data_IF_107798386096
#
_entry.id   IF_107798386096
#
_cell.length_a   1.000
_cell.length_b   1.000
_cell.length_c   1.000
_cell.angle_alpha   90.00
_cell.angle_beta   90.00
_cell.angle_gamma   90.00
#
_symmetry.space_group_name_H-M   'P 1'
#
loop_
_entity.id
_entity.type
_entity.pdbx_description
1 polymer ?
#
# COMPACT_ATOMS: atom_id res chain seq x y z
N UNK A 1 0.33 14.83 -10.98
CA UNK A 1 0.69 13.57 -11.07
C UNK A 1 -0.63 12.44 -11.92
N UNK A 2 0.21 11.79 -12.69
CA UNK A 2 -0.26 10.77 -13.45
C UNK A 2 -0.76 9.11 -12.98
N UNK A 3 -1.74 8.81 -12.83
CA UNK A 3 -2.21 7.39 -12.19
C UNK A 3 -2.50 6.97 -13.26
N UNK A 4 -1.53 5.69 -13.45
CA UNK A 4 -2.08 4.71 -14.37
C UNK A 4 -2.11 3.25 -13.22
N UNK A 5 -3.22 2.74 -14.07
CA UNK A 5 -3.38 1.18 -13.82
C UNK A 5 -2.58 0.72 -15.02
N UNK A 6 -1.95 -0.52 -13.97
CA UNK A 6 -0.69 -1.35 -14.48
C UNK A 6 -1.32 -2.69 -14.70
N UNK A 7 -0.55 -3.59 -16.01
CA UNK A 7 -0.42 -5.22 -16.06
C UNK A 7 0.66 -5.77 -15.50
N UNK A 8 0.85 -6.62 -15.23
CA UNK A 8 1.81 -7.79 -14.91
C UNK A 8 2.95 -7.37 -15.47
N UNK A 9 3.44 -7.01 -16.57
CA UNK A 9 4.62 -6.69 -17.25
C UNK A 9 5.29 -5.73 -16.53
N UNK A 10 5.08 -4.27 -16.17
CA UNK A 10 4.74 -3.39 -15.45
C UNK A 10 5.29 -3.62 -14.04
N UNK A 11 4.88 -4.79 -13.19
CA UNK A 11 5.59 -5.22 -11.70
C UNK A 11 6.76 -5.03 -11.76
N UNK A 12 8.09 -5.06 -12.28
CA UNK A 12 9.36 -4.58 -11.90
C UNK A 12 9.42 -3.04 -11.47
N UNK A 13 8.29 -2.21 -11.93
CA UNK A 13 8.55 -0.61 -11.68
C UNK A 13 8.11 -1.06 -10.31
N UNK A 14 6.96 -1.99 -9.86
CA UNK A 14 6.86 -1.77 -8.24
C UNK A 14 7.85 -2.09 -7.69
N UNK A 15 8.62 -3.14 -7.67
CA UNK A 15 9.54 -3.75 -7.41
C UNK A 15 10.78 -3.35 -7.18
N UNK A 16 11.09 -2.37 -7.93
CA UNK A 16 12.23 -1.05 -7.81
C UNK A 16 11.79 -0.69 -7.20
N UNK A 17 10.68 0.23 -7.37
CA UNK A 17 10.15 1.77 -6.14
C UNK A 17 10.28 0.61 -4.45
N UNK A 18 9.72 -0.28 -4.44
CA UNK A 18 9.90 -0.83 -2.89
C UNK A 18 11.14 -1.27 -2.36
N UNK A 19 12.08 -1.66 -3.21
CA UNK A 19 13.64 -1.07 -2.59
C UNK A 19 14.33 0.42 -2.25
N UNK A 20 13.82 1.25 -3.29
CA UNK A 20 13.85 2.22 -3.07
C UNK A 20 13.18 3.32 -1.36
N UNK A 21 12.20 2.67 -1.26
CA UNK A 21 11.09 3.21 -0.31
C UNK A 21 11.25 2.53 1.04
N UNK A 22 11.32 1.44 1.14
CA UNK A 22 10.86 0.51 1.92
C UNK A 22 12.14 0.94 3.25
N UNK A 23 13.62 1.25 2.47
CA UNK A 23 14.73 1.28 3.99
C UNK A 23 14.65 2.30 4.16
N UNK A 24 13.80 3.39 3.93
CA UNK A 24 13.50 4.95 4.58
C UNK A 24 12.11 4.58 5.43
N UNK A 25 10.85 4.39 4.79
CA UNK A 25 9.54 3.66 5.66
C UNK A 25 10.15 3.01 6.49
N UNK A 26 10.71 2.03 6.77
CA UNK A 26 11.02 0.98 7.85
C UNK A 26 12.13 0.90 8.61
N UNK A 27 12.91 1.70 7.96
CA UNK A 27 14.43 1.27 8.32
C UNK A 27 15.25 1.87 9.71
N UNK A 28 14.17 2.66 10.70
CA UNK A 28 13.78 2.83 12.31
C UNK A 28 13.16 1.91 12.53
N UNK A 29 12.17 1.06 11.81
CA UNK A 29 10.98 -0.06 12.95
C UNK A 29 11.28 -1.37 12.59
N UNK A 30 11.86 -1.65 11.07
CA UNK A 30 12.15 -3.26 11.25
C UNK A 30 13.60 -3.56 11.34
N UNK A 31 14.39 -4.73 11.46
CA UNK A 31 15.53 -4.82 11.17
C UNK A 31 16.03 -5.14 9.76
N UNK A 32 17.11 -4.79 9.29
CA UNK A 32 17.67 -4.91 8.14
C UNK A 32 17.41 -6.29 7.91
N UNK A 33 17.56 -7.52 8.44
CA UNK A 33 16.72 -8.88 7.77
C UNK A 33 15.92 -8.57 7.49
N UNK A 34 14.55 -8.43 8.41
CA UNK A 34 13.79 -8.34 8.32
C UNK A 34 13.03 -7.70 6.99
N UNK A 35 13.70 -6.88 6.61
CA UNK A 35 13.55 -6.15 5.65
C UNK A 35 13.97 -6.70 4.21
N UNK A 36 14.67 -7.18 4.26
CA UNK A 36 15.19 -7.70 3.21
C UNK A 36 14.59 -9.38 2.95
N UNK A 37 13.98 -9.86 4.37
CA UNK A 37 13.05 -10.90 4.02
C UNK A 37 11.75 -10.63 3.25
N UNK A 38 11.25 -9.85 3.72
CA UNK A 38 9.68 -9.39 3.29
C UNK A 38 9.94 -9.20 1.81
N UNK A 39 10.80 -8.26 1.35
CA UNK A 39 11.19 -7.98 0.18
C UNK A 39 11.25 -9.06 -0.97
N UNK A 40 12.09 -10.04 -0.68
CA UNK A 40 12.35 -10.96 -1.27
C UNK A 40 11.28 -12.12 -1.19
N UNK A 41 10.41 -12.28 -0.23
CA UNK A 41 9.26 -13.06 -0.37
C UNK A 41 8.03 -12.44 -0.81
N UNK A 42 7.92 -11.18 -1.05
CA UNK A 42 5.99 -10.63 -1.29
C UNK A 42 6.25 -9.60 -2.36
N UNK A 43 7.73 -9.39 -2.85
CA UNK A 43 7.80 -8.33 -3.78
C UNK A 43 8.80 -8.89 -4.95
N UNK A 44 8.38 -10.38 -5.53
CA UNK A 44 8.78 -10.96 -6.61
C UNK A 44 7.74 -10.81 -7.60
N UNK A 45 8.30 -10.92 -8.44
CA UNK A 45 7.28 -10.41 -9.85
C UNK A 45 6.16 -11.69 -10.23
N UNK A 46 6.26 -12.96 -9.68
CA UNK A 46 5.61 -14.15 -9.03
C UNK A 46 4.65 -14.07 -8.44
N UNK A 47 4.80 -12.97 -6.90
CA UNK A 47 3.88 -12.81 -5.72
C UNK A 47 3.20 -11.70 -6.56
N UNK A 48 3.97 -10.94 -6.76
CA UNK A 48 2.72 -9.85 -6.59
C UNK A 48 2.06 -9.98 -8.05
N UNK A 49 2.35 -10.82 -9.35
CA UNK A 49 1.10 -11.49 -10.19
C UNK A 49 -0.13 -12.46 -9.66
N UNK A 50 0.30 -13.34 -8.61
CA UNK A 50 -0.21 -13.73 -7.82
C UNK A 50 -1.88 -12.87 -7.38
N UNK A 51 -1.02 -11.72 -6.61
CA UNK A 51 -1.93 -10.91 -6.03
C UNK A 51 -3.05 -10.11 -7.15
N UNK A 52 -2.32 -9.92 -8.10
CA UNK A 52 -3.71 -9.65 -9.12
C UNK A 52 -4.32 -10.66 -9.59
N UNK A 53 -4.15 -12.12 -9.62
CA UNK A 53 -4.98 -13.03 -9.78
C UNK A 53 -6.03 -13.23 -9.15
N UNK A 54 -5.76 -13.02 -7.53
CA UNK A 54 -6.67 -13.03 -6.65
C UNK A 54 -7.55 -11.32 -7.15
N UNK A 55 -7.11 -10.38 -7.18
CA UNK A 55 -8.36 -9.24 -7.51
C UNK A 55 -7.79 -7.95 -6.96
N UNK A 56 -6.08 -7.65 -6.65
CA UNK A 56 -5.29 -6.78 -6.31
C UNK A 56 -5.24 -5.93 -7.46
N UNK A 57 -5.21 -5.04 -7.52
CA UNK A 57 -5.71 -3.93 -8.77
C UNK A 57 -4.50 -3.02 -8.47
N UNK A 58 -3.30 -2.44 -8.84
CA UNK A 58 -2.08 -2.04 -8.98
C UNK A 58 -2.01 -0.28 -9.93
N UNK A 59 -1.85 0.70 -9.11
CA UNK A 59 -1.62 1.60 -9.95
C UNK A 59 -0.20 1.86 -9.75
N UNK A 60 0.46 2.84 -10.59
CA UNK A 60 1.84 3.63 -10.64
C UNK A 60 1.71 4.61 -10.65
N UNK A 61 2.15 6.10 -9.97
CA UNK A 61 2.44 7.33 -10.48
C UNK A 61 3.73 7.96 -11.00
N UNK A 62 3.14 9.02 -11.97
CA UNK A 62 4.02 9.43 -13.21
C UNK A 62 3.89 10.59 -12.92
N UNK A 63 5.17 11.38 -11.87
CA UNK A 63 5.35 12.50 -12.18
C UNK A 63 5.25 13.17 -13.79
N UNK A 64 5.50 14.76 -14.04
CA UNK A 64 5.12 15.34 -15.11
C UNK A 64 6.62 15.52 -16.10
N UNK A 65 7.82 14.70 -15.60
CA UNK A 65 8.78 14.34 -16.26
C UNK A 65 9.09 13.04 -16.54
N UNK A 66 7.70 12.52 -16.25
CA UNK A 66 7.86 10.72 -17.25
C UNK A 66 8.37 9.78 -15.84
N UNK A 67 9.06 9.87 -14.85
CA UNK A 67 9.35 9.28 -13.99
C UNK A 67 8.41 8.75 -12.96
N UNK A 68 8.80 7.51 -12.63
CA UNK A 68 7.61 7.05 -11.82
C UNK A 68 8.14 6.80 -9.98
N UNK A 69 7.03 7.38 -9.40
CA UNK A 69 7.37 8.04 -7.87
C UNK A 69 6.64 7.48 -7.23
N UNK A 70 5.63 6.84 -7.36
CA UNK A 70 4.91 5.58 -6.05
C UNK A 70 4.02 4.69 -6.91
N UNK A 71 3.69 4.16 -5.90
CA UNK A 71 2.34 3.15 -6.29
C UNK A 71 1.50 2.44 -5.35
N UNK A 72 0.24 2.15 -5.82
CA UNK A 72 -0.94 1.82 -5.05
C UNK A 72 -1.19 0.80 -5.15
N UNK A 73 -1.71 -0.47 -4.82
CA UNK A 73 -2.74 -1.59 -4.25
C UNK A 73 -3.78 -1.65 -3.82
N UNK A 74 -5.05 -2.14 -4.46
CA UNK A 74 -6.66 -2.12 -3.36
C UNK A 74 -7.30 -3.45 -4.00
N UNK A 75 -7.88 -3.56 -3.33
CA UNK A 75 -8.85 -4.86 -3.75
C UNK A 75 -9.90 -4.75 -3.20
N UNK A 76 -10.81 -4.58 -4.34
CA UNK A 76 -12.42 -4.44 -3.98
C UNK A 76 -12.86 -5.51 -3.13
N UNK A 77 -14.41 -5.51 -2.31
CA UNK A 77 -14.15 -6.78 -1.30
C UNK A 77 -13.87 -7.50 -0.96
N UNK A 78 -12.31 -6.95 -0.18
CA UNK A 78 -11.67 -8.11 0.50
C UNK A 78 -12.36 -8.41 1.80
N UNK A 79 -12.93 -8.01 1.87
CA UNK A 79 -14.21 -8.01 2.86
C UNK A 79 -15.40 -7.56 1.98
N UNK A 80 -16.41 -8.48 2.68
CA UNK A 80 -18.15 -8.23 2.51
C UNK A 80 -18.54 -6.34 2.00
N UNK A 81 -18.19 -6.06 1.29
CA UNK A 81 -18.63 -4.44 0.78
C UNK A 81 -17.73 -3.68 1.63
N UNK A 82 -16.31 -4.11 1.68
CA UNK A 82 -15.19 -3.49 2.09
C UNK A 82 -13.90 -3.64 0.85
N UNK A 83 -13.19 -2.29 0.51
CA UNK A 83 -12.43 -2.28 -0.03
C UNK A 83 -11.25 -2.00 0.68
N UNK A 84 -10.18 -2.98 0.41
CA UNK A 84 -8.78 -3.25 1.36
C UNK A 84 -7.74 -2.40 0.48
N UNK A 85 -7.26 -0.95 1.44
CA UNK A 85 -5.77 -0.75 0.58
C UNK A 85 -4.92 -1.56 1.02
N UNK A 86 -4.08 -2.28 0.04
CA UNK A 86 -2.84 -2.94 0.62
C UNK A 86 -1.63 -2.54 0.28
N UNK A 87 -1.50 -1.30 -0.49
CA UNK A 87 -0.11 -0.98 -0.51
C UNK A 87 -0.35 0.63 -1.11
N UNK A 88 0.13 1.71 -0.45
CA UNK A 88 0.31 2.70 -0.84
C UNK A 88 1.78 3.57 -0.47
N UNK A 89 2.73 3.98 -1.17
CA UNK A 89 3.75 3.85 -0.89
C UNK A 89 4.59 5.39 -1.70
N UNK A 90 4.89 6.13 -2.14
CA UNK A 90 5.55 7.18 -2.45
C UNK A 90 7.44 7.45 -2.16
N UNK A 91 8.05 7.70 -2.83
CA UNK A 91 9.34 8.04 -3.14
C UNK A 91 10.07 9.00 -2.00
N UNK A 92 10.51 8.70 -1.26
CA UNK A 92 10.65 10.27 -0.04
C UNK A 92 10.99 11.38 -0.82
N UNK A 93 11.49 11.61 -1.34
CA UNK A 93 11.45 13.06 -2.29
C UNK A 93 10.31 13.59 -2.74
N UNK A 94 9.11 12.82 -3.04
CA UNK A 94 7.87 12.69 -3.43
C UNK A 94 6.71 13.57 -2.31
N UNK A 95 7.08 12.61 -1.26
CA UNK A 95 6.32 13.15 0.09
C UNK A 95 6.25 14.49 0.16
N UNK A 96 4.95 14.80 0.67
CA UNK A 96 4.29 16.34 0.96
C UNK A 96 3.82 16.79 -0.50
N UNK A 97 3.35 16.31 -1.35
CA UNK A 97 3.11 17.02 -3.10
C UNK A 97 1.79 16.62 -2.97
N UNK A 98 1.09 15.45 -1.89
CA UNK A 98 -0.06 15.25 -2.30
C UNK A 98 -0.54 14.28 -3.01
N UNK A 99 0.72 13.51 -3.32
CA UNK A 99 0.17 12.43 -4.20
C UNK A 99 -0.58 11.10 -2.99
N UNK A 100 -0.18 11.31 -1.86
CA UNK A 100 -0.93 10.23 -0.94
C UNK A 100 -2.09 10.24 -0.85
N UNK A 101 -2.92 11.67 -0.84
CA UNK A 101 -4.20 11.82 -0.84
C UNK A 101 -4.54 11.18 -3.02
N UNK A 102 -4.22 11.97 -3.24
CA UNK A 102 -4.91 11.24 -4.72
C UNK A 102 -4.56 9.89 -4.73
N UNK A 103 -4.17 8.76 -4.37
CA UNK A 103 -4.13 7.83 -4.22
C UNK A 103 -5.26 7.51 -3.51
N UNK A 104 -5.45 7.63 -2.60
CA UNK A 104 -6.59 7.78 -1.29
C UNK A 104 -7.90 8.38 -2.37
N UNK A 105 -7.88 9.18 -2.78
CA UNK A 105 -9.52 9.60 -3.97
C UNK A 105 -9.35 8.80 -4.90
N UNK A 106 -9.00 8.32 -5.79
CA UNK A 106 -8.74 7.27 -6.67
C UNK A 106 -9.34 6.05 -5.79
N UNK A 107 -9.01 5.67 -4.71
CA UNK A 107 -9.22 4.12 -4.08
C UNK A 107 -11.01 4.55 -3.71
N UNK A 108 -10.84 5.67 -3.22
CA UNK A 108 -12.68 6.07 -2.76
C UNK A 108 -13.47 6.53 -3.95
N UNK A 109 -12.83 6.87 -4.85
CA UNK A 109 -13.69 6.81 -6.37
C UNK A 109 -14.13 5.76 -6.92
N UNK A 110 -12.99 4.54 -6.97
CA UNK A 110 -13.83 2.94 -6.88
C UNK A 110 -14.20 2.21 -6.51
N UNK A 111 -14.03 2.62 -4.89
CA UNK A 111 -14.81 2.04 -4.20
C UNK A 111 -16.19 2.11 -4.08
N UNK A 112 -16.88 3.32 -3.99
CA UNK A 112 -17.78 3.89 -4.29
C UNK A 112 -18.68 3.47 -5.51
N UNK A 113 -17.99 3.35 -6.59
CA UNK A 113 -18.12 2.94 -8.54
C UNK A 113 -18.59 1.09 -7.64
N UNK A 114 -17.92 0.79 -7.23
CA UNK A 114 -18.42 -0.97 -6.75
C UNK A 114 -19.56 -1.01 -5.16
N UNK A 115 -19.94 0.31 -4.82
CA UNK A 115 -21.14 -0.26 -3.75
C UNK A 115 -20.48 -0.48 -2.58
N UNK A 116 -18.99 -0.10 -2.53
CA UNK A 116 -18.60 -0.28 -1.30
C UNK A 116 -18.66 0.75 0.04
N UNK A 117 -19.15 0.28 1.11
CA UNK A 117 -19.68 0.53 2.47
C UNK A 117 -18.29 1.47 3.06
N UNK A 118 -17.38 0.88 3.25
CA UNK A 118 -15.81 1.26 3.72
C UNK A 118 -14.73 1.03 3.04
N UNK A 119 -13.56 1.94 3.39
CA UNK A 119 -12.27 1.23 3.28
C UNK A 119 -11.34 0.41 4.34
N UNK A 120 -10.95 0.00 4.10
CA UNK A 120 -9.91 -0.45 5.31
C UNK A 120 -8.17 -0.89 5.15
N UNK A 121 -7.32 -0.61 5.80
CA UNK A 121 -5.97 -0.74 5.80
C UNK A 121 -5.61 -1.07 7.36
N UNK A 122 -3.91 -2.34 6.88
CA UNK A 122 -3.44 -3.02 8.22
C UNK A 122 -1.81 -1.32 7.96
N UNK A 123 -1.82 -1.03 9.22
CA UNK A 123 -0.53 -0.36 9.25
C UNK A 123 0.42 -0.46 10.49
N UNK A 124 1.48 -0.49 9.99
CA UNK A 124 2.68 -0.83 10.93
C UNK A 124 2.23 0.18 12.59
N UNK A 125 2.07 -0.16 13.78
CA UNK A 125 2.02 0.65 14.95
C UNK A 125 3.18 1.90 14.94
N UNK A 126 4.65 1.37 14.34
CA UNK A 126 5.35 2.58 14.63
C UNK A 126 5.72 3.54 13.18
N UNK A 127 4.90 3.11 12.36
CA UNK A 127 4.95 3.65 10.61
C UNK A 127 4.12 5.29 10.74
N UNK A 128 5.00 6.35 10.35
CA UNK A 128 4.52 7.57 10.89
C UNK A 128 3.19 7.98 9.50
N UNK A 129 2.45 6.84 8.53
CA UNK A 129 1.62 6.59 8.01
C UNK A 129 0.75 6.90 8.48
N UNK A 130 0.32 6.38 9.95
CA UNK A 130 -0.68 6.16 10.98
C UNK A 130 -1.40 7.59 11.08
N UNK A 131 -0.30 8.74 10.95
CA UNK A 131 -1.04 10.50 11.41
C UNK A 131 -1.64 10.83 9.79
N UNK A 132 -1.02 10.32 8.72
CA UNK A 132 -1.56 10.42 7.35
C UNK A 132 -3.25 9.80 7.29
N UNK A 133 -3.13 8.69 7.69
CA UNK A 133 -4.72 8.04 7.83
C UNK A 133 -5.58 8.93 8.53
N UNK A 134 -5.07 9.07 10.01
CA UNK A 134 -5.82 9.71 10.73
C UNK A 134 -6.12 11.32 10.57
N UNK A 135 -5.57 12.06 9.83
CA UNK A 135 -5.62 12.74 9.05
C UNK A 135 -7.12 13.17 8.18
N UNK A 136 -6.94 12.14 7.52
CA UNK A 136 -7.91 11.87 6.44
C UNK A 136 -9.11 11.51 6.68
N UNK A 137 -9.37 10.75 8.19
CA UNK A 137 -10.48 10.20 9.06
C UNK A 137 -10.66 8.41 8.97
N UNK A 138 -9.77 8.33 9.08
CA UNK A 138 -9.47 6.47 9.42
C UNK A 138 -9.38 6.77 11.06
N UNK A 139 -10.07 5.56 11.48
CA UNK A 139 -9.75 5.04 12.41
C UNK A 139 -9.56 4.09 13.22
N UNK A 140 -8.35 3.62 14.20
CA UNK A 140 -8.43 2.55 14.46
C UNK A 140 -9.12 1.45 15.21
N UNK A 141 -9.78 0.11 14.37
CA UNK A 141 -10.89 -0.55 14.80
C UNK A 141 -10.49 -1.68 15.67
N UNK A 142 -9.10 -2.26 15.06
CA UNK A 142 -8.12 -3.30 15.78
C UNK A 142 -7.15 -3.22 15.60
N UNK A 143 -6.17 -4.08 16.21
CA UNK A 143 -4.40 -4.06 15.87
C UNK A 143 -4.42 -5.66 15.75
N UNK A 144 -3.76 -6.15 15.22
CA UNK A 144 -3.42 -6.83 14.28
C UNK A 144 -1.62 -7.45 14.57
N UNK A 145 -1.44 -9.32 15.14
CA UNK A 145 -0.26 -9.30 14.98
C UNK A 145 -0.21 -10.69 13.65
N UNK A 146 0.46 -10.14 12.60
CA UNK A 146 0.27 -11.10 12.11
C UNK A 146 1.94 -11.90 12.03
N UNK A 147 1.91 -13.03 11.67
CA UNK A 147 3.01 -14.05 11.16
C UNK A 147 3.61 -14.04 9.67
N UNK A 148 4.65 -13.54 9.60
CA UNK A 148 5.10 -13.61 8.34
C UNK A 148 6.08 -14.47 8.18
N UNK A 149 6.02 -15.17 9.05
CA UNK A 149 7.25 -16.64 8.61
C UNK A 149 8.60 -16.24 9.23
N UNK A 150 9.33 -17.07 9.16
CA UNK A 150 10.92 -17.26 9.67
C UNK A 150 10.83 -16.51 11.07
N UNK A 151 9.39 -16.70 11.50
CA UNK A 151 9.87 -15.63 13.24
C UNK A 151 9.72 -14.16 13.15
N UNK A 152 9.28 -13.96 12.03
CA UNK A 152 9.19 -12.45 12.01
C UNK A 152 7.68 -12.23 11.93
N UNK A 153 7.43 -11.26 12.53
CA UNK A 153 5.79 -10.67 12.47
C UNK A 153 5.60 -9.61 12.36
N UNK A 154 4.31 -8.79 11.84
CA UNK A 154 3.86 -7.35 11.88
C UNK A 154 3.17 -7.20 12.20
N UNK A 155 3.44 -6.14 13.02
CA UNK A 155 2.74 -5.84 14.48
C UNK A 155 1.80 -4.26 14.09
N UNK A 156 0.31 -4.44 13.56
CA UNK A 156 -0.24 -3.58 12.78
C UNK A 156 -0.85 -3.46 13.71
N UNK A 157 -1.83 -1.48 13.40
CA UNK A 157 -3.84 -1.31 13.79
C UNK A 157 -4.05 -1.38 12.33
N UNK A 158 -5.38 -2.01 12.57
CA UNK A 158 -6.09 -1.97 11.38
C UNK A 158 -7.00 -0.51 11.77
N UNK A 159 -7.17 -0.07 10.44
CA UNK A 159 -7.92 1.62 10.26
C UNK A 159 -9.36 1.15 9.26
N UNK A 160 -9.88 2.02 9.46
CA UNK A 160 -10.80 2.13 8.62
C UNK A 160 -11.67 3.38 8.36
N UNK A 161 -12.44 3.58 7.22
CA UNK A 161 -13.10 4.52 7.09
C UNK A 161 -14.46 4.25 6.40
N UNK A 162 -15.03 5.22 6.88
CA UNK A 162 -16.84 4.66 6.16
C UNK A 162 -16.64 5.94 4.93
N UNK A 163 -17.41 4.92 3.94
CA UNK A 163 -17.69 6.15 2.62
C UNK A 163 -19.52 6.22 2.20
#
# INVERSE_FOLDING_TARGET
MKLIQIKANQLPIVIELTKKIWPVAYGSILSKAQLDYMINRFYTENALSQLMDKGHVFYLAQDENDNFVGFLSFEINSAPHKTKIHKIYVLPETQGTGLGRQFFELVKQKAKENNQKAIFLNVNKYNSALHFYTKIGFSIINDEVIDIGEGYVMDDYVMELGI
#
